data_IF_559401395821
#
_entry.id   IF_559401395821
#
_cell.length_a   1.000
_cell.length_b   1.000
_cell.length_c   1.000
_cell.angle_alpha   90.00
_cell.angle_beta   90.00
_cell.angle_gamma   90.00
#
_symmetry.space_group_name_H-M   'P 1'
#
loop_
_entity.id
_entity.type
_entity.pdbx_description
1 polymer ?
#
# COMPACT_ATOMS: atom_id res chain seq x y z
N UNK A 1 16.60 -39.11 -13.84
CA UNK A 1 15.88 -38.36 -12.52
C UNK A 1 16.45 -38.09 -11.36
N UNK A 2 16.89 -36.61 -11.30
CA UNK A 2 18.18 -36.46 -10.22
C UNK A 2 17.22 -36.10 -8.57
N UNK A 3 17.68 -37.07 -7.94
CA UNK A 3 17.00 -36.86 -6.90
C UNK A 3 17.51 -35.55 -5.85
N UNK A 4 16.57 -34.71 -5.86
CA UNK A 4 16.71 -33.38 -4.97
C UNK A 4 16.99 -33.58 -3.50
N UNK A 5 18.14 -33.53 -2.72
CA UNK A 5 18.51 -33.79 -1.38
C UNK A 5 17.94 -32.33 -0.68
N UNK A 6 16.97 -32.40 -0.45
CA UNK A 6 16.71 -30.95 0.92
C UNK A 6 17.55 -31.06 1.74
N UNK A 7 18.36 -30.22 2.21
CA UNK A 7 19.27 -30.17 3.25
C UNK A 7 18.42 -30.03 4.72
N UNK A 8 18.91 -31.55 5.60
CA UNK A 8 18.08 -31.04 6.93
C UNK A 8 17.94 -29.65 7.45
N UNK A 9 19.20 -29.13 7.57
CA UNK A 9 18.94 -27.51 8.09
C UNK A 9 18.17 -26.68 7.65
N UNK A 10 17.03 -26.86 6.50
CA UNK A 10 15.93 -26.31 5.76
C UNK A 10 14.94 -27.13 6.22
N UNK A 11 14.80 -27.59 7.10
CA UNK A 11 13.64 -28.40 8.05
C UNK A 11 12.91 -27.06 8.90
N UNK A 12 11.94 -26.56 8.43
CA UNK A 12 11.11 -25.59 9.23
C UNK A 12 10.96 -26.71 10.29
N UNK A 13 11.06 -26.43 11.27
CA UNK A 13 10.21 -27.26 12.44
C UNK A 13 8.70 -26.52 12.79
N UNK A 14 7.54 -26.86 12.33
CA UNK A 14 6.25 -26.50 13.13
C UNK A 14 6.17 -26.53 14.43
N UNK A 15 6.30 -25.11 14.54
CA UNK A 15 6.36 -24.37 16.13
C UNK A 15 4.99 -23.49 15.54
N UNK A 16 4.07 -24.86 16.15
CA UNK A 16 2.78 -24.32 15.74
C UNK A 16 2.44 -23.36 16.73
N UNK A 17 2.74 -22.19 16.54
CA UNK A 17 1.76 -21.25 17.38
C UNK A 17 0.54 -21.10 16.94
N UNK A 18 -0.73 -21.64 17.77
CA UNK A 18 -1.30 -21.08 18.23
C UNK A 18 -2.15 -19.80 17.62
N UNK A 19 -1.99 -19.15 16.47
CA UNK A 19 -2.78 -18.02 15.41
C UNK A 19 -3.97 -17.87 16.43
N UNK A 20 -3.76 -16.69 16.99
CA UNK A 20 -5.35 -16.29 17.42
C UNK A 20 -6.09 -16.37 16.24
N UNK A 21 -7.35 -16.40 16.42
CA UNK A 21 -8.67 -16.79 15.45
C UNK A 21 -8.02 -15.54 14.81
N UNK A 22 -7.91 -15.42 13.36
CA UNK A 22 -8.03 -14.35 12.51
C UNK A 22 -9.28 -13.89 12.46
N UNK A 23 -9.38 -12.41 12.69
CA UNK A 23 -10.53 -11.64 12.71
C UNK A 23 -11.36 -11.84 11.56
N UNK A 24 -12.48 -11.82 11.23
CA UNK A 24 -12.78 -12.01 9.41
C UNK A 24 -12.68 -10.50 9.00
N UNK A 25 -12.12 -10.16 8.09
CA UNK A 25 -11.87 -8.79 7.34
C UNK A 25 -13.02 -9.07 6.29
N UNK A 26 -13.43 -7.59 6.38
CA UNK A 26 -14.75 -7.60 5.37
C UNK A 26 -14.24 -6.10 5.21
N UNK A 27 -13.59 -5.56 3.93
CA UNK A 27 -13.04 -4.39 3.90
C UNK A 27 -13.53 -4.33 1.83
N UNK A 28 -13.09 -2.63 1.73
CA UNK A 28 -13.39 -2.02 0.67
C UNK A 28 -12.27 -0.92 0.51
N UNK A 29 -12.03 -1.15 -1.08
CA UNK A 29 -11.02 0.41 -1.07
C UNK A 29 -11.93 1.50 -1.58
N UNK A 30 -11.71 2.12 -0.97
CA UNK A 30 -12.11 3.61 -0.60
C UNK A 30 -11.00 4.91 -0.98
N UNK A 31 -9.78 4.38 -1.63
CA UNK A 31 -8.76 5.50 -2.01
C UNK A 31 -9.10 6.32 -2.82
N UNK A 32 -10.25 6.49 -3.67
CA UNK A 32 -11.01 7.56 -4.56
C UNK A 32 -12.08 8.42 -3.53
N UNK A 33 -12.06 7.95 -2.52
CA UNK A 33 -13.06 9.29 -1.64
C UNK A 33 -13.10 10.83 -1.81
N UNK A 34 -12.05 11.01 -1.17
CA UNK A 34 -11.45 12.43 -1.38
C UNK A 34 -12.34 13.19 -3.08
N UNK A 35 -12.19 11.99 -4.06
CA UNK A 35 -12.03 12.69 -5.35
C UNK A 35 -13.60 12.56 -5.26
N UNK A 36 -14.39 11.87 -4.83
CA UNK A 36 -15.72 11.39 -5.40
C UNK A 36 -16.25 13.33 -4.31
N UNK A 37 -15.66 13.18 -3.05
CA UNK A 37 -16.10 14.37 -2.23
C UNK A 37 -15.83 15.78 -2.56
N UNK A 38 -14.51 16.20 -3.45
CA UNK A 38 -14.05 17.42 -3.87
C UNK A 38 -15.25 17.21 -5.01
N UNK A 39 -16.58 16.72 -5.42
CA UNK A 39 -17.16 17.04 -6.52
C UNK A 39 -18.24 17.16 -6.53
N UNK A 40 -18.58 17.16 -4.76
CA UNK A 40 -19.93 17.36 -3.92
C UNK A 40 -20.78 15.63 -4.06
N UNK A 41 -20.46 14.95 -4.17
CA UNK A 41 -20.82 13.72 -4.42
C UNK A 41 -20.95 13.53 -3.42
N UNK A 42 -22.35 13.14 -2.50
CA UNK A 42 -23.21 12.90 -1.38
C UNK A 42 -23.37 11.35 -1.25
N UNK A 43 -23.17 10.71 -0.06
CA UNK A 43 -23.72 9.59 0.07
C UNK A 43 -24.61 9.15 1.33
N UNK A 44 -25.72 8.07 0.65
CA UNK A 44 -26.69 8.58 1.71
C UNK A 44 -27.56 7.00 2.19
N UNK A 45 -27.73 6.62 3.28
CA UNK A 45 -28.15 5.21 3.93
C UNK A 45 -29.59 5.47 4.57
N UNK A 46 -30.54 4.57 4.25
CA UNK A 46 -31.81 4.70 4.20
C UNK A 46 -32.24 5.65 4.39
N UNK A 47 -32.37 6.68 2.81
CA UNK A 47 -32.20 7.86 2.32
C UNK A 47 -31.91 9.44 3.66
N UNK A 48 -30.89 8.78 4.67
CA UNK A 48 -30.11 9.87 5.06
C UNK A 48 -28.88 10.14 4.55
N UNK A 49 -28.28 11.03 4.36
CA UNK A 49 -27.21 11.60 4.08
C UNK A 49 -26.15 11.11 5.24
N UNK A 50 -25.19 10.54 5.01
CA UNK A 50 -24.25 10.44 5.97
C UNK A 50 -22.94 9.97 5.16
N UNK A 51 -21.87 10.17 6.00
CA UNK A 51 -20.18 9.70 5.61
C UNK A 51 -20.38 8.86 5.25
N UNK A 52 -19.47 7.88 3.88
CA UNK A 52 -19.37 7.03 3.41
C UNK A 52 -18.69 5.92 4.54
N UNK A 53 -17.54 6.46 4.81
CA UNK A 53 -16.41 5.19 5.98
C UNK A 53 -17.98 4.97 6.58
N UNK A 54 -18.57 5.68 7.47
CA UNK A 54 -19.58 5.73 8.56
C UNK A 54 -20.54 4.51 7.82
N UNK A 55 -20.96 4.66 6.93
CA UNK A 55 -22.13 3.84 6.12
C UNK A 55 -21.39 2.53 5.96
N UNK A 56 -20.31 2.45 5.48
CA UNK A 56 -19.48 0.98 5.72
C UNK A 56 -19.39 0.67 6.88
N UNK A 57 -18.92 1.31 7.88
CA UNK A 57 -19.11 0.82 9.21
C UNK A 57 -20.46 0.40 9.87
N UNK A 58 -21.29 1.19 9.17
CA UNK A 58 -22.63 0.42 9.85
C UNK A 58 -22.80 -0.58 9.53
N UNK A 59 -22.49 -1.34 8.02
CA UNK A 59 -22.68 -2.00 7.48
C UNK A 59 -21.88 -3.47 7.80
N UNK A 60 -21.31 -2.83 9.08
CA UNK A 60 -20.23 -3.98 9.50
C UNK A 60 -18.68 -4.50 8.81
N UNK A 61 -18.39 -3.51 8.01
CA UNK A 61 -16.98 -2.99 7.67
C UNK A 61 -16.12 -3.28 8.34
N UNK A 62 -15.32 -3.62 8.47
CA UNK A 62 -13.85 -3.52 9.68
C UNK A 62 -12.64 -3.46 8.84
N UNK A 63 -12.17 -2.79 7.50
CA UNK A 63 -11.39 -2.68 7.09
C UNK A 63 -11.50 -1.74 6.03
N UNK A 64 -10.76 -0.75 5.74
CA UNK A 64 -10.66 -0.17 4.51
C UNK A 64 -9.58 0.14 4.24
N UNK A 65 -9.06 -0.70 2.38
CA UNK A 65 -8.20 -0.68 1.99
C UNK A 65 -7.50 1.21 1.20
N UNK A 66 -6.41 1.38 1.26
CA UNK A 66 -5.92 2.90 0.75
C UNK A 66 -4.50 2.68 -0.20
N UNK A 67 -4.77 3.12 -1.24
CA UNK A 67 -3.67 3.05 -2.25
C UNK A 67 -2.84 4.69 -1.95
N UNK A 68 -1.18 4.05 -1.80
CA UNK A 68 -0.84 5.21 -2.23
C UNK A 68 0.40 5.17 -3.02
N UNK A 69 0.58 7.02 -4.08
CA UNK A 69 1.14 7.27 -5.08
C UNK A 69 2.58 8.23 -4.44
N UNK A 70 3.55 8.14 -4.88
CA UNK A 70 4.64 8.87 -4.74
C UNK A 70 4.46 10.43 -4.87
N UNK A 71 4.28 10.29 -6.07
CA UNK A 71 3.84 12.02 -6.68
C UNK A 71 2.84 12.31 -7.64
N UNK A 72 1.51 11.85 -7.50
CA UNK A 72 0.26 11.65 -7.79
C UNK A 72 0.01 13.16 -8.30
N UNK A 73 0.47 14.38 -7.84
CA UNK A 73 -0.03 15.68 -8.76
C UNK A 73 0.94 16.48 -9.66
N UNK A 74 1.89 15.47 -9.91
CA UNK A 74 2.81 15.66 -11.27
C UNK A 74 2.25 15.60 -12.53
N UNK A 75 2.44 16.33 -13.78
CA UNK A 75 1.54 16.33 -15.04
C UNK A 75 0.90 14.81 -15.40
N UNK A 76 2.03 13.78 -15.37
CA UNK A 76 1.26 12.91 -15.93
C UNK A 76 1.16 11.51 -14.71
N UNK A 77 0.88 12.00 -13.88
CA UNK A 77 0.54 11.61 -12.68
C UNK A 77 -1.28 11.41 -12.54
N UNK A 78 -1.40 10.58 -11.26
CA UNK A 78 -2.69 10.11 -11.12
C UNK A 78 -3.74 11.29 -11.24
N UNK A 79 -3.57 12.13 -10.58
CA UNK A 79 -4.08 13.44 -10.28
C UNK A 79 -3.52 14.72 -10.12
N UNK A 80 -3.29 15.31 -11.46
CA UNK A 80 -2.23 16.48 -11.62
C UNK A 80 -2.94 17.63 -10.86
N UNK A 81 -2.09 17.95 -10.78
CA UNK A 81 -2.18 19.51 -9.57
C UNK A 81 -3.00 19.08 -8.47
N UNK A 82 -4.33 18.10 -7.76
CA UNK A 82 -4.75 18.02 -7.01
C UNK A 82 -4.62 17.11 -5.75
N UNK A 83 -3.40 15.54 -6.38
CA UNK A 83 -2.43 14.86 -5.48
C UNK A 83 -3.32 14.06 -5.20
N UNK A 84 -4.26 13.75 -5.39
CA UNK A 84 -5.32 12.46 -4.51
C UNK A 84 -4.58 11.46 -4.36
N UNK A 85 -4.99 10.91 -2.84
CA UNK A 85 -3.79 9.49 -3.12
C UNK A 85 -2.14 9.97 -2.53
N UNK A 86 -2.18 10.86 -2.08
CA UNK A 86 -1.03 11.52 -2.05
C UNK A 86 -0.31 11.20 -0.35
N UNK A 87 0.45 11.61 0.39
CA UNK A 87 0.84 11.42 1.44
C UNK A 87 -0.22 12.00 2.33
N UNK A 88 -0.50 13.12 1.97
CA UNK A 88 -1.48 14.46 2.20
C UNK A 88 -2.95 13.84 2.39
N UNK A 89 -3.88 13.14 1.72
CA UNK A 89 -5.08 12.78 1.18
C UNK A 89 -5.02 11.38 2.12
N UNK A 90 -3.89 10.96 2.25
CA UNK A 90 -4.05 9.36 2.78
C UNK A 90 -3.87 9.48 4.24
N UNK A 91 -3.48 10.52 4.92
CA UNK A 91 -3.32 10.59 6.24
C UNK A 91 -4.55 11.14 6.66
N UNK A 92 -5.02 11.95 5.86
CA UNK A 92 -6.66 12.30 6.29
C UNK A 92 -7.77 11.13 6.35
N UNK A 93 -7.50 10.24 5.20
CA UNK A 93 -8.31 9.09 4.88
C UNK A 93 -8.08 8.26 6.18
N UNK A 94 -6.86 7.87 6.46
CA UNK A 94 -6.34 7.37 7.92
C UNK A 94 -6.67 7.65 8.60
N UNK A 95 -6.96 8.87 8.99
CA UNK A 95 -7.48 9.53 10.07
C UNK A 95 -8.69 9.05 10.65
N UNK A 96 -9.40 9.62 9.39
CA UNK A 96 -11.07 9.04 9.43
C UNK A 96 -11.53 7.81 9.82
N UNK A 97 -10.64 6.91 8.91
CA UNK A 97 -11.09 5.22 9.46
C UNK A 97 -11.12 4.99 10.69
N UNK A 98 -9.41 5.05 11.17
CA UNK A 98 -9.08 5.39 12.48
C UNK A 98 -9.67 5.62 13.80
N UNK A 99 -10.52 7.03 13.24
CA UNK A 99 -12.03 7.85 14.63
C UNK A 99 -13.12 6.43 14.52
N UNK A 100 -13.58 6.15 13.79
CA UNK A 100 -14.27 5.10 13.41
C UNK A 100 -13.99 3.58 14.40
N UNK A 101 -12.45 3.47 14.40
CA UNK A 101 -12.34 2.20 15.18
C UNK A 101 -11.79 1.26 13.64
N UNK A 102 -12.07 1.21 12.44
CA UNK A 102 -11.99 0.71 11.53
C UNK A 102 -10.46 0.86 11.46
N UNK A 103 -9.68 -0.70 10.67
CA UNK A 103 -8.47 -1.66 10.41
C UNK A 103 -7.89 -0.68 8.88
N UNK A 104 -6.45 -0.37 8.64
CA UNK A 104 -6.67 0.44 7.75
C UNK A 104 -5.23 -0.79 6.82
N UNK A 105 -5.47 -1.05 5.76
CA UNK A 105 -4.06 -1.93 4.71
C UNK A 105 -4.26 -0.46 3.83
N UNK A 106 -2.69 -0.16 4.01
CA UNK A 106 -1.76 0.79 3.13
C UNK A 106 -1.65 0.35 2.03
N UNK A 107 -1.51 0.41 0.62
CA UNK A 107 -0.91 -0.12 -0.68
C UNK A 107 -0.03 1.11 -1.55
N UNK A 108 1.27 0.35 -1.23
CA UNK A 108 2.01 1.12 -1.60
C UNK A 108 2.34 0.96 -3.12
N UNK A 109 1.92 1.88 -4.15
CA UNK A 109 1.77 1.34 -5.75
C UNK A 109 3.48 2.05 -5.81
N UNK A 110 4.43 2.25 -5.43
CA UNK A 110 5.48 2.58 -5.56
C UNK A 110 5.59 3.28 -6.88
N UNK A 111 4.63 3.97 -7.47
CA UNK A 111 4.49 5.17 -9.12
C UNK A 111 3.73 6.33 -8.77
N UNK A 112 3.84 7.64 -9.43
CA UNK A 112 2.98 8.63 -9.38
C UNK A 112 1.78 8.26 -10.02
N UNK A 113 1.55 6.98 -10.67
CA UNK A 113 0.32 6.69 -11.20
C UNK A 113 -0.07 5.54 -10.90
N UNK A 114 -1.16 4.63 -11.45
CA UNK A 114 -1.82 3.51 -11.32
C UNK A 114 -0.22 2.10 -11.48
N UNK A 115 -0.31 1.61 -10.64
CA UNK A 115 0.67 0.25 -10.54
C UNK A 115 0.18 -0.90 -11.00
N UNK A 116 0.24 -1.68 -11.94
CA UNK A 116 -0.75 -3.14 -12.50
C UNK A 116 -0.29 -4.02 -13.35
N UNK A 117 -0.51 -4.97 -13.31
CA UNK A 117 -0.01 -5.98 -14.03
C UNK A 117 0.78 -5.72 -15.44
N UNK A 118 0.35 -4.66 -16.36
CA UNK A 118 0.91 -4.41 -17.12
C UNK A 118 1.52 -3.07 -17.67
N UNK A 119 1.47 -2.59 -16.10
CA UNK A 119 2.42 -1.51 -15.58
C UNK A 119 3.15 -1.11 -14.72
N UNK A 120 4.57 -1.13 -14.63
CA UNK A 120 5.22 -0.77 -13.14
C UNK A 120 5.80 0.09 -13.17
N UNK A 121 5.43 1.55 -13.59
CA UNK A 121 6.41 2.44 -14.13
C UNK A 121 7.10 3.10 -12.34
N UNK A 122 8.17 3.76 -12.86
CA UNK A 122 9.08 4.43 -11.30
C UNK A 122 8.40 5.64 -11.37
N UNK A 123 8.04 6.00 -10.45
CA UNK A 123 7.96 7.55 -10.03
C UNK A 123 9.16 8.36 -10.65
N UNK A 124 8.49 9.71 -10.98
CA UNK A 124 9.17 10.56 -12.27
C UNK A 124 10.61 10.71 -11.06
N UNK A 125 10.73 11.06 -10.38
CA UNK A 125 11.95 11.11 -9.28
C UNK A 125 12.85 10.09 -9.12
N UNK A 126 12.31 8.70 -9.48
CA UNK A 126 13.62 7.81 -9.75
C UNK A 126 13.66 7.43 -11.22
N UNK A 127 13.40 7.91 -11.45
CA UNK A 127 14.00 7.80 -13.26
C UNK A 127 15.58 7.96 -13.11
N UNK A 128 16.34 7.30 -13.85
CA UNK A 128 17.58 7.41 -13.98
C UNK A 128 18.60 6.91 -12.95
N UNK A 129 17.69 6.72 -11.82
CA UNK A 129 18.81 5.78 -10.37
C UNK A 129 19.21 4.73 -11.09
N UNK A 130 20.47 4.48 -10.55
CA UNK A 130 21.10 3.03 -10.32
C UNK A 130 20.42 2.42 -9.64
N UNK A 131 20.45 0.94 -9.32
CA UNK A 131 19.62 0.10 -8.54
C UNK A 131 20.13 0.76 -7.10
N UNK A 132 21.10 0.60 -6.97
CA UNK A 132 21.02 0.81 -5.27
C UNK A 132 20.43 2.07 -4.50
N UNK A 133 20.52 3.25 -5.88
CA UNK A 133 20.09 4.75 -5.11
C UNK A 133 18.38 4.73 -5.46
N UNK A 134 17.73 3.46 -6.20
CA UNK A 134 16.42 3.30 -6.54
C UNK A 134 16.06 2.51 -5.28
N UNK A 135 16.72 1.47 -4.83
CA UNK A 135 16.06 0.62 -4.00
C UNK A 135 16.24 1.38 -2.05
N UNK A 136 17.44 2.30 -2.40
CA UNK A 136 17.27 2.75 -1.40
C UNK A 136 16.20 3.95 -1.24
N UNK A 137 15.69 4.61 -2.48
CA UNK A 137 14.43 5.77 -2.44
C UNK A 137 13.33 5.08 -2.23
N UNK A 138 12.99 3.50 -2.79
CA UNK A 138 11.63 2.84 -1.87
C UNK A 138 11.80 2.81 -0.85
N UNK A 139 12.93 1.98 -0.17
CA UNK A 139 12.86 2.00 1.42
C UNK A 139 12.65 3.50 2.09
N UNK A 140 13.21 4.72 1.23
CA UNK A 140 13.49 5.79 2.75
C UNK A 140 11.92 6.65 2.33
N UNK A 141 11.13 6.35 0.94
CA UNK A 141 9.73 6.87 0.61
C UNK A 141 8.99 5.94 1.89
N UNK A 142 9.02 4.73 1.79
CA UNK A 142 8.29 3.80 2.77
C UNK A 142 8.45 4.22 4.46
N UNK A 143 9.69 4.46 4.51
CA UNK A 143 10.08 4.68 6.24
C UNK A 143 9.34 6.83 6.01
N UNK A 144 9.40 6.76 5.22
CA UNK A 144 8.54 8.25 5.36
C UNK A 144 7.22 8.14 5.88
N UNK A 145 6.22 7.63 4.49
CA UNK A 145 4.77 7.27 4.61
C UNK A 145 4.84 6.89 6.47
N UNK A 146 5.52 5.82 6.61
CA UNK A 146 5.16 4.96 7.84
C UNK A 146 5.41 5.73 8.92
N UNK A 147 6.80 6.96 9.27
CA UNK A 147 6.41 6.97 10.23
C UNK A 147 5.99 8.70 10.10
N UNK A 148 5.52 9.07 9.02
CA UNK A 148 4.25 10.41 9.12
C UNK A 148 3.01 9.78 9.66
N UNK A 149 2.90 8.81 9.37
CA UNK A 149 0.92 8.29 9.98
C UNK A 149 1.80 7.68 11.50
N UNK A 150 2.89 6.99 11.85
CA UNK A 150 3.11 6.75 13.51
C UNK A 150 3.18 8.33 14.01
N UNK A 151 3.79 9.49 13.68
CA UNK A 151 3.47 10.69 13.92
C UNK A 151 2.55 11.49 14.39
N UNK A 152 1.11 10.81 13.30
CA UNK A 152 -0.09 11.44 13.64
C UNK A 152 -1.08 10.34 14.86
N UNK A 153 -0.11 9.34 15.08
CA UNK A 153 -1.24 8.34 15.89
C UNK A 153 -1.64 7.37 15.06
N UNK A 154 -1.57 6.93 13.52
CA UNK A 154 -2.63 6.60 13.62
C UNK A 154 -2.03 5.41 12.24
N UNK A 155 -1.10 4.35 12.53
CA UNK A 155 -0.26 3.21 12.07
C UNK A 155 -1.26 2.21 10.94
N UNK A 156 -1.29 2.06 10.21
CA UNK A 156 -2.22 0.90 9.35
C UNK A 156 -1.63 -0.11 10.25
N UNK A 157 -2.81 -1.11 10.00
CA UNK A 157 -2.70 -2.09 10.68
C UNK A 157 -2.19 -3.45 9.84
N UNK A 158 -2.05 -3.19 8.37
CA UNK A 158 -1.36 -4.15 7.31
C UNK A 158 -1.10 -3.01 6.27
N UNK A 159 -0.04 -3.25 5.71
CA UNK A 159 0.70 -2.70 4.67
C UNK A 159 0.95 -3.58 3.31
N UNK A 160 0.76 -3.23 2.31
CA UNK A 160 1.28 -3.69 1.41
C UNK A 160 2.24 -3.26 0.18
N UNK A 161 3.32 -3.73 0.23
CA UNK A 161 4.86 -3.42 -0.60
C UNK A 161 4.67 -3.71 -1.84
N UNK A 162 3.70 -2.67 -2.90
CA UNK A 162 3.97 -2.79 -4.35
C UNK A 162 2.37 -3.83 -4.34
N UNK A 163 1.66 -2.65 -5.58
CA UNK A 163 0.58 -3.71 -6.11
C UNK A 163 0.62 -4.23 -6.93
N UNK A 164 -0.22 -5.24 -7.50
CA UNK A 164 -0.38 -5.86 -8.66
C UNK A 164 1.03 -6.67 -9.16
N UNK A 165 1.88 -6.99 -8.37
CA UNK A 165 3.42 -7.56 -8.86
C UNK A 165 3.47 -8.95 -9.54
N UNK A 166 2.55 -9.45 -10.00
CA UNK A 166 2.29 -10.72 -10.59
C UNK A 166 3.43 -10.60 -11.28
N UNK A 167 3.92 -9.47 -12.05
CA UNK A 167 5.58 -9.28 -13.68
C UNK A 167 6.55 -8.15 -12.89
N UNK A 168 6.51 -8.17 -11.25
CA UNK A 168 7.38 -7.48 -10.44
C UNK A 168 6.97 -5.88 -10.06
N UNK A 169 7.81 -5.08 -9.91
CA UNK A 169 7.31 -3.76 -9.58
C UNK A 169 8.59 -2.55 -10.12
N UNK A 170 8.26 -1.39 -9.77
CA UNK A 170 9.73 -0.48 -10.79
C UNK A 170 10.26 -0.67 -11.37
N UNK A 171 9.82 -1.22 -12.72
CA UNK A 171 10.21 -1.32 -14.33
C UNK A 171 11.35 -0.15 -14.25
N UNK A 172 12.54 -0.88 -15.41
CA UNK A 172 12.69 -2.44 -15.69
C UNK A 172 13.92 -3.31 -14.31
N UNK A 173 14.24 -2.70 -13.40
CA UNK A 173 15.03 -3.06 -12.32
C UNK A 173 14.03 -4.18 -11.95
N UNK A 174 13.23 -4.04 -10.83
CA UNK A 174 12.19 -5.15 -10.16
C UNK A 174 11.43 -5.66 -11.06
N UNK A 175 11.75 -5.70 -12.24
CA UNK A 175 10.90 -6.83 -13.03
C UNK A 175 10.96 -8.24 -12.75
N UNK A 176 10.19 -8.82 -13.24
CA UNK A 176 10.18 -10.78 -12.53
C UNK A 176 11.08 -11.13 -13.69
N UNK A 177 12.20 -10.49 -14.82
CA UNK A 177 13.09 -11.35 -15.57
C UNK A 177 14.26 -11.18 -14.39
N UNK A 178 13.86 -9.78 -13.52
CA UNK A 178 15.26 -9.55 -12.76
C UNK A 178 14.79 -10.32 -10.99
N UNK A 179 14.33 -11.57 -10.65
CA UNK A 179 14.01 -11.93 -9.78
C UNK A 179 14.99 -11.45 -8.53
N UNK A 180 16.05 -11.21 -8.22
CA UNK A 180 17.09 -11.13 -7.16
C UNK A 180 16.75 -9.34 -6.67
N UNK A 181 16.70 -9.02 -7.97
CA UNK A 181 16.54 -7.37 -7.66
C UNK A 181 15.20 -7.06 -6.98
N UNK A 182 14.54 -7.66 -7.36
CA UNK A 182 12.94 -7.93 -7.49
C UNK A 182 12.76 -8.52 -5.70
N UNK A 183 12.94 -9.55 -5.47
CA UNK A 183 13.16 -9.58 -3.84
C UNK A 183 14.12 -8.12 -3.01
N UNK A 184 14.94 -8.18 -3.47
CA UNK A 184 15.81 -6.82 -2.71
C UNK A 184 15.13 -6.02 -2.92
N UNK A 185 14.46 -5.22 -3.60
CA UNK A 185 13.05 -4.28 -3.45
C UNK A 185 11.99 -4.10 -2.75
N UNK A 186 11.64 -5.49 -2.88
CA UNK A 186 10.47 -6.20 -1.52
C UNK A 186 11.39 -6.26 -0.40
N UNK A 187 11.88 -6.88 -0.17
CA UNK A 187 12.47 -6.20 1.25
C UNK A 187 13.06 -5.47 1.55
N UNK A 188 13.59 -4.16 0.89
CA UNK A 188 13.46 -2.83 1.16
C UNK A 188 12.09 -2.25 1.67
N UNK A 189 11.21 -2.58 0.99
CA UNK A 189 10.01 -1.86 1.67
C UNK A 189 9.76 -2.58 2.76
N UNK A 190 9.79 -3.78 3.00
CA UNK A 190 9.46 -5.09 4.21
C UNK A 190 9.62 -4.32 5.29
N UNK A 191 11.37 -4.03 5.08
CA UNK A 191 12.06 -3.45 6.27
C UNK A 191 11.81 -1.58 6.79
N UNK A 192 11.90 -1.00 5.55
CA UNK A 192 11.20 0.26 5.83
C UNK A 192 9.52 0.33 6.87
N UNK A 193 8.98 -0.57 6.90
CA UNK A 193 7.95 -0.77 7.26
C UNK A 193 8.34 -1.52 8.91
N UNK A 194 8.81 -2.13 8.89
CA UNK A 194 9.45 -2.93 10.13
C UNK A 194 10.18 -2.19 10.98
N UNK A 195 10.68 -1.23 10.55
CA UNK A 195 11.66 -0.02 11.03
C UNK A 195 10.94 1.33 11.77
N UNK A 196 9.52 1.26 11.35
CA UNK A 196 8.88 1.76 12.18
C UNK A 196 7.97 1.36 13.37
#
# INVERSE_FOLDING_TARGET
IAQVSIDPAYQLKPEAKKSAPIDKMLGADISFLPELEAKNIKFSDKGLEKDAIQILKDHGFNYVRLRIFHNPAQPKGYSPTKGFCDLVHTKEMVKRAKALGMKVLLDFHYSDYWADPGKQFKPLAWEGKNFSDLKKSLYDYTYEVMQALKAQGTLPDMVQVGNEINHGLVWPEGSFSNTDQLAQLINAGTAAVKAV
#
